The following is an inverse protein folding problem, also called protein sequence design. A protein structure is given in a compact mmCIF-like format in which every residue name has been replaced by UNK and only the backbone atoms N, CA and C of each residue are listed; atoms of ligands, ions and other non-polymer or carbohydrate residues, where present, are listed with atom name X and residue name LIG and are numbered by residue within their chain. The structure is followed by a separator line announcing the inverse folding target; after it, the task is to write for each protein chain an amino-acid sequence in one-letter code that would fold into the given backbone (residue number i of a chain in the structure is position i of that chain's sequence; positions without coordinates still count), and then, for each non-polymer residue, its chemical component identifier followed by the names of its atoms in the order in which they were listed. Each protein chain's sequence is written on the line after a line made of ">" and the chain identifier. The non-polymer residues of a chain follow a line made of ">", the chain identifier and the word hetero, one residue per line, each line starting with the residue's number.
data_IF_432864737322
#
_entry.id   IF_432864737322
#
_cell.length_a   1.000
_cell.length_b   1.000
_cell.length_c   1.000
_cell.angle_alpha   90.00
_cell.angle_beta   90.00
_cell.angle_gamma   90.00
#
_symmetry.space_group_name_H-M   'P 1'
#
loop_
_entity.id
_entity.type
_entity.pdbx_description
1 polymer ?
#
# COMPACT_ATOMS: atom_id res chain seq x y z
N UNK A 1 16.01 13.91 -2.84
CA UNK A 1 15.07 13.22 -3.25
C UNK A 1 15.05 13.30 -4.56
N UNK A 2 15.83 13.23 -6.01
CA UNK A 2 15.06 13.61 -7.20
C UNK A 2 14.07 12.96 -7.59
N UNK A 3 12.97 13.74 -8.09
CA UNK A 3 11.89 13.22 -8.60
C UNK A 3 11.74 12.11 -10.20
N UNK A 4 12.33 10.96 -9.74
CA UNK A 4 12.08 10.17 -10.94
C UNK A 4 10.46 10.11 -11.08
N UNK A 5 10.50 9.77 -12.34
CA UNK A 5 8.94 9.55 -12.88
C UNK A 5 8.64 8.26 -12.64
N UNK A 6 7.00 8.29 -12.79
CA UNK A 6 6.77 6.91 -12.86
C UNK A 6 6.82 6.14 -14.40
N UNK A 7 6.92 4.68 -14.09
CA UNK A 7 7.19 3.99 -15.14
C UNK A 7 6.48 3.57 -15.91
N UNK A 8 6.35 4.18 -17.19
CA UNK A 8 5.60 3.62 -18.50
C UNK A 8 6.02 2.45 -18.93
N UNK A 9 4.95 1.23 -18.43
CA UNK A 9 5.64 -0.39 -19.79
C UNK A 9 6.25 0.41 -21.16
N UNK A 10 5.91 1.37 -21.99
CA UNK A 10 5.49 1.50 -23.07
C UNK A 10 7.48 1.88 -23.57
N UNK A 11 8.05 2.60 -22.60
CA UNK A 11 9.31 2.89 -22.47
C UNK A 11 10.55 1.96 -21.98
N UNK A 12 10.37 1.12 -21.87
CA UNK A 12 10.98 0.01 -21.04
C UNK A 12 11.69 -0.63 -22.35
N UNK A 13 13.21 -0.51 -22.20
CA UNK A 13 13.70 -1.32 -22.99
C UNK A 13 14.64 -2.57 -23.14
N UNK A 14 14.36 -3.10 -21.67
CA UNK A 14 14.76 -4.06 -21.34
C UNK A 14 14.00 -4.30 -19.74
N UNK A 15 14.36 -5.47 -19.43
CA UNK A 15 14.17 -5.95 -18.24
C UNK A 15 14.81 -7.15 -17.89
N UNK A 16 15.44 -7.02 -16.99
CA UNK A 16 16.74 -8.33 -16.66
C UNK A 16 16.26 -9.03 -15.27
N UNK A 17 15.60 -9.99 -14.88
CA UNK A 17 15.57 -10.91 -14.01
C UNK A 17 16.86 -11.30 -13.31
N UNK A 18 16.97 -11.26 -12.44
CA UNK A 18 18.48 -12.27 -11.75
C UNK A 18 17.96 -12.97 -10.73
N UNK A 19 18.63 -14.17 -10.50
CA UNK A 19 18.64 -15.53 -9.66
C UNK A 19 18.12 -14.94 -8.02
N UNK A 20 18.85 -13.67 -7.91
CA UNK A 20 18.38 -13.46 -6.43
C UNK A 20 16.80 -13.51 -6.11
N UNK A 21 15.96 -14.15 -5.13
CA UNK A 21 15.07 -14.45 -4.55
C UNK A 21 15.09 -12.89 -3.34
N UNK A 22 14.14 -12.49 -3.77
CA UNK A 22 13.74 -11.36 -2.23
C UNK A 22 12.75 -11.56 -1.37
N UNK A 23 11.78 -12.32 -1.67
CA UNK A 23 10.84 -12.83 -1.10
C UNK A 23 9.54 -13.74 -2.40
N UNK A 24 8.86 -14.78 -1.41
CA UNK A 24 7.46 -15.35 -1.36
C UNK A 24 6.81 -15.13 -0.85
N UNK A 25 5.66 -14.95 -1.44
CA UNK A 25 4.58 -15.01 -0.98
C UNK A 25 3.41 -15.99 -1.65
N UNK A 26 1.87 -15.89 -0.84
CA UNK A 26 1.50 -16.78 -1.40
C UNK A 26 0.71 -16.39 -3.18
N UNK A 27 0.98 -15.27 -3.84
CA UNK A 27 0.07 -15.01 -4.88
C UNK A 27 1.83 -14.53 -5.67
N UNK A 28 2.64 -14.79 -5.29
CA UNK A 28 3.70 -14.75 -6.16
C UNK A 28 5.40 -14.53 -5.70
N UNK A 29 6.61 -15.15 -6.30
CA UNK A 29 7.72 -14.77 -5.66
C UNK A 29 8.64 -13.61 -6.18
N UNK A 30 9.35 -12.95 -5.72
CA UNK A 30 10.46 -11.49 -5.92
C UNK A 30 11.04 -11.59 -5.73
N UNK A 31 11.55 -10.76 -7.05
CA UNK A 31 13.81 -10.70 -7.95
C UNK A 31 14.06 -9.42 -7.25
N UNK A 32 15.12 -9.44 -7.19
CA UNK A 32 15.91 -8.80 -7.61
C UNK A 32 15.70 -8.38 -9.52
N UNK A 33 15.94 -7.11 -9.93
CA UNK A 33 16.45 -7.10 -10.95
C UNK A 33 17.03 -5.79 -11.71
N UNK A 34 17.15 -5.92 -13.04
CA UNK A 34 17.20 -4.19 -13.53
C UNK A 34 16.20 -3.65 -14.81
N UNK A 35 16.03 -2.58 -14.92
CA UNK A 35 15.34 -2.70 -15.97
C UNK A 35 16.11 -1.22 -16.59
N UNK A 36 16.18 -0.78 -17.85
CA UNK A 36 16.69 0.37 -18.68
C UNK A 36 15.09 0.42 -19.41
N UNK A 37 14.84 2.17 -18.96
CA UNK A 37 14.24 2.65 -20.07
C UNK A 37 14.83 3.15 -21.06
N UNK A 38 14.25 3.35 -22.26
CA UNK A 38 14.92 4.57 -23.47
C UNK A 38 15.36 5.97 -22.56
N UNK A 39 16.68 6.17 -23.12
CA UNK A 39 17.33 7.33 -23.28
C UNK A 39 17.50 7.08 -21.39
N UNK A 40 17.50 6.42 -20.73
CA UNK A 40 17.60 6.32 -19.14
C UNK A 40 19.17 5.49 -18.46
N UNK A 41 19.57 5.46 -17.55
CA UNK A 41 20.28 4.68 -17.08
C UNK A 41 19.64 3.38 -16.39
N UNK A 42 19.97 2.28 -16.29
CA UNK A 42 20.02 1.31 -16.20
C UNK A 42 19.68 1.49 -14.54
N UNK A 43 18.64 0.98 -13.64
CA UNK A 43 18.92 1.09 -12.52
C UNK A 43 18.06 -0.58 -11.58
N UNK A 44 18.18 -0.46 -10.36
CA UNK A 44 17.56 -2.16 -9.91
C UNK A 44 16.21 -1.73 -9.58
N UNK A 45 15.93 -2.91 -9.69
CA UNK A 45 13.64 -2.88 -9.30
C UNK A 45 14.18 -4.39 -8.49
N UNK A 46 12.68 -4.36 -8.09
CA UNK A 46 11.99 -5.58 -7.71
C UNK A 46 11.31 -5.91 -8.49
N UNK A 47 11.07 -7.43 -8.77
CA UNK A 47 10.20 -8.10 -10.23
C UNK A 47 9.44 -8.62 -9.23
N UNK A 48 8.14 -9.02 -9.17
CA UNK A 48 7.13 -9.86 -8.58
C UNK A 48 6.53 -10.69 -10.22
N UNK A 49 6.99 -12.03 -9.76
CA UNK A 49 6.49 -12.96 -11.01
C UNK A 49 4.98 -13.33 -9.68
N UNK A 50 3.89 -13.55 -10.58
CA UNK A 50 2.75 -14.48 -10.58
C UNK A 50 2.98 -16.12 -10.23
N UNK A 51 2.35 -16.42 -9.21
CA UNK A 51 2.36 -17.96 -8.98
C UNK A 51 0.71 -18.74 -10.17
N UNK A 52 1.09 -19.39 -11.14
CA UNK A 52 -0.45 -19.74 -11.46
C UNK A 52 -1.89 -20.52 -10.17
N UNK A 53 -2.62 -19.95 -10.47
CA UNK A 53 -3.68 -19.65 -11.01
C UNK A 53 -3.82 -17.77 -10.61
N UNK A 54 -3.13 -17.68 -9.68
CA UNK A 54 -3.03 -15.72 -9.57
C UNK A 54 -3.31 -15.29 -10.77
N UNK A 55 -1.93 -15.39 -11.40
CA UNK A 55 -2.49 -14.33 -12.94
C UNK A 55 -3.59 -14.20 -13.69
N UNK A 56 -4.35 -15.23 -13.61
CA UNK A 56 -5.82 -15.05 -14.39
C UNK A 56 -6.56 -14.30 -13.65
N UNK A 57 -6.59 -14.38 -11.99
CA UNK A 57 -7.27 -13.67 -11.31
C UNK A 57 -6.92 -11.82 -10.84
N UNK A 58 -5.39 -11.44 -11.71
CA UNK A 58 -4.61 -10.75 -11.86
C UNK A 58 -5.61 -9.56 -12.59
N UNK A 59 -5.36 -10.40 -13.78
CA UNK A 59 -6.04 -9.68 -15.25
C UNK A 59 -7.40 -9.46 -15.20
N UNK A 60 -8.49 -10.50 -14.43
CA UNK A 60 -9.66 -10.49 -14.14
C UNK A 60 -10.12 -9.88 -13.44
N UNK A 61 -9.76 -9.09 -11.94
CA UNK A 61 -10.18 -9.12 -10.60
C UNK A 61 -9.56 -8.01 -10.04
N UNK A 62 -8.00 -8.05 -10.10
CA UNK A 62 -7.07 -7.01 -9.38
C UNK A 62 -6.87 -5.41 -10.34
N UNK A 63 -6.78 -5.55 -11.71
CA UNK A 63 -6.64 -4.13 -12.57
C UNK A 63 -6.15 -3.33 -11.79
N UNK A 64 -4.44 -3.99 -11.92
CA UNK A 64 -3.04 -3.51 -10.97
C UNK A 64 -2.97 -2.14 -11.72
N UNK A 65 -3.03 -1.74 -13.32
CA UNK A 65 -2.13 -0.38 -13.83
C UNK A 65 -3.87 0.60 -13.15
N UNK A 66 -4.94 0.23 -12.99
CA UNK A 66 -5.96 0.82 -12.48
C UNK A 66 -5.68 1.75 -11.38
N UNK A 67 -5.24 0.68 -10.05
CA UNK A 67 -5.29 1.00 -8.86
C UNK A 67 -4.28 1.76 -9.09
N UNK A 68 -3.03 1.21 -9.55
CA UNK A 68 -1.95 2.19 -9.55
C UNK A 68 -2.18 4.02 -10.03
N UNK A 69 -2.80 4.32 -10.65
CA UNK A 69 -3.36 5.09 -11.43
C UNK A 69 -4.21 5.95 -10.26
N UNK A 70 -5.65 5.40 -10.19
CA UNK A 70 -6.24 5.93 -8.93
C UNK A 70 -5.62 6.35 -8.03
N UNK A 71 -4.70 5.57 -6.75
CA UNK A 71 -4.17 5.70 -5.79
C UNK A 71 -3.09 6.77 -6.25
N UNK A 72 -2.58 7.26 -7.23
CA UNK A 72 -1.62 7.99 -7.66
C UNK A 72 -2.40 9.55 -8.10
N UNK A 73 -3.35 9.52 -8.56
CA UNK A 73 -4.11 10.25 -8.82
C UNK A 73 -5.12 11.11 -7.60
N UNK A 74 -4.94 10.60 -5.85
CA UNK A 74 -5.52 10.31 -4.93
C UNK A 74 -4.10 11.06 -4.31
N UNK A 75 -2.89 11.22 -4.89
CA UNK A 75 -1.56 11.50 -4.00
C UNK A 75 -1.12 10.73 -3.19
N UNK A 76 -1.20 9.23 -3.15
CA UNK A 76 -1.06 7.89 -2.40
C UNK A 76 0.71 7.89 -2.80
N UNK A 77 1.21 7.78 -1.43
CA UNK A 77 2.71 7.31 -1.14
C UNK A 77 2.89 6.19 -1.91
N UNK A 78 3.79 5.68 -2.68
CA UNK A 78 3.67 4.00 -3.18
C UNK A 78 5.62 4.50 -3.68
N UNK A 79 5.49 3.30 -4.13
CA UNK A 79 6.92 3.20 -4.90
C UNK A 79 6.68 3.22 -6.57
N UNK A 80 8.08 3.57 -7.22
CA UNK A 80 7.19 3.32 -8.42
C UNK A 80 7.34 1.68 -8.91
N UNK A 81 6.08 1.76 -9.50
CA UNK A 81 5.55 0.45 -10.00
C UNK A 81 4.79 0.54 -11.51
N UNK A 82 5.22 -0.91 -12.46
CA UNK A 82 4.68 -0.65 -13.10
C UNK A 82 4.13 -2.37 -13.50
N UNK A 83 3.06 -2.53 -14.34
CA UNK A 83 3.38 -4.30 -15.28
C UNK A 83 3.41 -3.96 -16.33
N UNK A 84 4.36 -5.22 -16.91
CA UNK A 84 5.15 -4.85 -17.75
C UNK A 84 5.56 -6.58 -18.46
N UNK A 85 5.56 -6.86 -19.48
CA UNK A 85 5.48 -8.35 -20.03
C UNK A 85 7.00 -8.26 -20.28
N UNK A 86 7.61 -9.87 -19.51
CA UNK A 86 8.33 -10.71 -19.19
C UNK A 86 8.67 -11.88 -19.65
N UNK A 87 9.05 -12.72 -20.59
CA UNK A 87 9.30 -13.86 -21.34
C UNK A 87 7.86 -14.31 -21.85
N UNK A 88 7.12 -13.58 -22.44
CA UNK A 88 5.47 -13.69 -22.27
C UNK A 88 4.70 -13.94 -21.03
N UNK A 89 5.33 -13.31 -20.14
CA UNK A 89 4.25 -13.28 -18.65
C UNK A 89 4.04 -12.09 -18.14
N UNK A 90 3.18 -11.45 -17.66
CA UNK A 90 3.07 -10.45 -17.23
C UNK A 90 3.88 -10.15 -15.67
N UNK A 91 4.68 -9.09 -15.54
CA UNK A 91 5.38 -9.14 -13.94
C UNK A 91 4.94 -7.45 -13.66
N UNK A 92 4.75 -7.56 -12.13
CA UNK A 92 5.26 -6.63 -11.90
C UNK A 92 6.25 -5.90 -11.21
N UNK A 93 6.92 -4.76 -11.78
CA UNK A 93 8.17 -4.16 -11.46
C UNK A 93 8.24 -3.08 -10.56
N UNK A 94 8.91 -2.65 -9.40
CA UNK A 94 8.92 -1.65 -8.43
C UNK A 94 10.37 -1.46 -8.06
N UNK A 95 10.14 -0.45 -7.61
CA UNK A 95 11.32 0.81 -7.06
C UNK A 95 12.11 -0.68 -5.98
N UNK A 96 13.27 -0.97 -6.14
CA UNK A 96 14.17 -1.52 -4.88
C UNK A 96 14.37 -0.58 -3.97
N UNK A 97 14.03 -0.84 -2.86
CA UNK A 97 14.79 0.28 -1.67
C UNK A 97 15.93 -0.77 -1.34
N UNK A 98 17.66 -0.10 -1.71
CA UNK A 98 18.30 -0.64 -1.32
C UNK A 98 18.96 -0.25 0.18
N UNK A 99 18.29 1.32 0.17
CA UNK A 99 19.11 1.54 1.50
C UNK A 99 17.53 2.20 3.12
N UNK A 100 16.90 1.52 2.12
CA UNK A 100 15.65 1.87 3.21
C UNK A 100 14.33 0.35 3.70
N UNK A 101 14.54 -0.20 4.74
CA UNK A 101 13.93 -1.21 5.04
C UNK A 101 12.07 -1.13 5.34
N UNK A 102 11.90 -1.50 4.33
CA UNK A 102 10.47 -1.89 4.34
C UNK A 102 9.53 -2.62 5.76
N UNK A 103 9.19 -2.00 7.00
CA UNK A 103 9.12 -2.41 7.84
C UNK A 103 7.60 -2.53 7.68
N UNK A 104 7.12 -3.98 7.93
CA UNK A 104 5.08 -4.41 7.79
C UNK A 104 4.63 -3.80 9.37
N UNK A 105 3.04 -3.54 9.47
CA UNK A 105 2.84 -2.92 10.70
C UNK A 105 2.84 -4.27 11.47
N UNK A 106 2.88 -3.65 12.82
CA UNK A 106 2.58 -4.72 14.12
C UNK A 106 1.49 -4.00 15.09
N UNK A 107 0.90 -4.19 16.43
CA UNK A 107 0.70 -3.86 17.54
C UNK A 107 1.90 -3.07 18.01
N UNK A 108 2.72 -3.57 18.42
CA UNK A 108 3.87 -3.40 19.07
C UNK A 108 4.96 -1.83 18.59
N UNK A 109 4.53 -1.93 16.99
CA UNK A 109 5.24 -1.31 16.23
C UNK A 109 4.63 -0.08 16.09
N UNK A 110 3.24 0.31 16.23
CA UNK A 110 2.27 1.36 15.77
C UNK A 110 2.30 2.27 17.19
N UNK A 111 2.51 1.16 18.23
CA UNK A 111 2.77 1.97 20.00
C UNK A 111 3.49 3.07 19.90
N UNK A 112 4.50 2.41 19.07
CA UNK A 112 6.36 3.17 19.18
C UNK A 112 6.30 4.14 18.20
N UNK A 113 5.30 4.05 17.43
CA UNK A 113 5.44 5.66 15.86
C UNK A 113 5.23 6.59 16.38
N UNK A 114 6.35 7.89 16.41
CA UNK A 114 6.34 9.16 16.57
C UNK A 114 4.78 9.84 15.87
N UNK A 115 4.02 10.58 17.05
CA UNK A 115 2.70 11.09 16.63
C UNK A 115 2.90 11.68 15.51
N UNK A 116 3.22 12.38 14.68
CA UNK A 116 3.13 12.98 13.28
C UNK A 116 3.22 11.53 12.01
N UNK A 117 4.12 10.33 12.62
CA UNK A 117 4.02 9.27 11.53
C UNK A 117 2.52 8.90 11.74
N UNK A 118 1.88 8.18 13.08
CA UNK A 118 0.50 8.26 12.95
C UNK A 118 -0.23 8.92 12.19
N UNK A 119 0.27 10.15 12.30
CA UNK A 119 -1.03 11.18 11.59
C UNK A 119 -0.68 11.11 10.26
N UNK A 120 0.54 10.90 9.52
CA UNK A 120 0.81 10.88 8.16
C UNK A 120 0.09 9.27 7.58
N UNK A 121 0.15 8.17 8.61
CA UNK A 121 -0.61 7.10 8.18
C UNK A 121 -1.97 7.17 8.16
N UNK A 122 -2.73 7.99 9.06
CA UNK A 122 -4.29 8.57 9.09
C UNK A 122 -4.75 9.35 8.00
N UNK A 123 -3.56 10.01 6.94
CA UNK A 123 -3.82 10.84 5.81
C UNK A 123 -3.65 10.07 4.58
N UNK A 124 -2.73 8.73 4.88
CA UNK A 124 -2.48 8.25 3.73
C UNK A 124 -3.82 7.08 3.60
N UNK A 125 -4.13 6.46 5.09
CA UNK A 125 -5.63 5.64 4.68
C UNK A 125 -6.37 6.60 4.43
N UNK A 126 -6.65 7.73 4.34
CA UNK A 126 -7.93 8.39 4.24
C UNK A 126 -7.67 8.51 2.37
N UNK A 127 -6.40 8.77 1.76
CA UNK A 127 -6.42 9.07 0.50
C UNK A 127 -6.34 7.20 -0.07
N UNK A 128 -6.36 6.42 0.53
CA UNK A 128 -6.21 5.19 -0.33
C UNK A 128 -7.98 4.89 -0.30
N UNK A 129 -8.97 4.87 1.21
CA UNK A 129 -10.44 5.48 0.58
C UNK A 129 -10.92 6.01 0.10
N UNK A 130 -10.75 7.26 0.11
CA UNK A 130 -10.90 7.85 -1.26
C UNK A 130 -10.96 7.75 -2.63
N UNK A 131 -10.25 7.09 -2.39
CA UNK A 131 -9.45 6.35 -4.17
C UNK A 131 -10.34 5.49 -4.56
N UNK A 132 -11.26 4.46 -3.35
CA UNK A 132 -12.19 3.82 -3.49
C UNK A 132 -11.47 2.50 -3.13
N UNK A 133 -10.76 2.17 -2.30
CA UNK A 133 -9.95 0.93 -1.74
C UNK A 133 -9.64 0.89 -0.43
N UNK A 134 -10.22 -0.48 -0.11
CA UNK A 134 -10.12 -0.70 1.59
C UNK A 134 -8.74 -1.02 1.75
N UNK A 135 -8.08 -0.16 2.23
CA UNK A 135 -6.45 -0.14 3.18
C UNK A 135 -6.76 -1.23 3.76
N UNK A 136 -5.97 -2.31 2.92
CA UNK A 136 -5.58 -3.72 4.15
C UNK A 136 -4.05 -3.45 5.13
N UNK A 137 -3.95 -3.47 6.35
CA UNK A 137 -2.84 -3.63 7.01
C UNK A 137 -1.45 -4.00 5.82
N UNK A 138 -1.73 -5.18 5.31
CA UNK A 138 -0.96 -5.83 4.36
C UNK A 138 -0.51 -4.83 3.67
N UNK A 139 -1.11 -4.01 2.99
CA UNK A 139 -0.97 -3.03 1.69
C UNK A 139 -0.13 -2.12 1.95
N UNK A 140 0.14 -1.97 3.40
CA UNK A 140 0.90 -0.68 3.65
C UNK A 140 2.14 -0.85 4.55
N UNK A 141 3.51 -0.37 4.01
CA UNK A 141 4.54 -0.47 4.75
C UNK A 141 4.89 0.83 5.41
N UNK A 142 6.58 0.82 6.18
CA UNK A 142 7.07 2.10 6.24
C UNK A 142 8.15 2.19 5.49
N UNK A 143 8.96 2.95 6.02
CA UNK A 143 9.77 3.36 5.12
C UNK A 143 11.15 4.68 5.75
N UNK A 144 12.16 4.55 6.32
CA UNK A 144 12.45 5.07 7.18
C UNK A 144 13.00 6.44 6.37
N UNK A 145 12.83 7.56 6.53
CA UNK A 145 13.54 8.98 6.03
C UNK A 145 13.93 9.57 6.93
N UNK A 146 14.60 10.77 6.72
CA UNK A 146 14.98 12.20 7.42
C UNK A 146 13.99 12.77 8.33
N UNK A 147 12.88 12.89 8.12
CA UNK A 147 11.61 13.06 8.57
C UNK A 147 10.73 12.18 9.43
N UNK A 148 11.73 10.96 9.92
CA UNK A 148 11.44 9.77 10.20
C UNK A 148 10.53 8.69 9.43
N UNK A 149 9.84 8.13 10.07
CA UNK A 149 9.13 6.77 9.04
C UNK A 149 8.08 7.34 8.57
N UNK A 150 8.08 6.98 7.54
CA UNK A 150 7.04 7.60 6.62
C UNK A 150 6.01 5.85 5.76
N UNK A 151 5.27 6.18 5.76
CA UNK A 151 3.84 4.93 5.33
C UNK A 151 4.21 5.25 3.69
N UNK A 152 4.09 3.54 2.99
CA UNK A 152 3.87 3.64 1.72
C UNK A 152 2.77 2.70 1.48
N UNK A 153 1.98 2.42 0.20
CA UNK A 153 1.45 1.70 0.02
C UNK A 153 2.45 0.67 -0.75
N UNK A 154 2.39 -0.72 -0.85
CA UNK A 154 3.51 -1.22 -1.53
C UNK A 154 2.92 -2.89 -1.72
N UNK A 155 1.74 -3.14 -1.53
CA UNK A 155 1.13 -4.52 -1.87
C UNK A 155 -0.41 -4.65 -2.15
N UNK A 156 -0.20 -4.29 -3.23
CA UNK A 156 -2.06 -4.02 -4.11
C UNK A 156 -2.37 -4.79 -4.06
N UNK A 157 -2.42 -6.22 -4.26
CA UNK A 157 -3.37 -7.59 -4.39
C UNK A 157 -3.76 -7.82 -2.71
N UNK A 158 -4.16 -6.67 -1.77
CA UNK A 158 -4.60 -6.71 -0.65
C UNK A 158 -5.63 -5.93 -0.66
N UNK A 159 -5.31 -5.02 -2.17
CA UNK A 159 -6.58 -3.61 -2.02
C UNK A 159 -7.65 -4.19 -2.68
N UNK A 160 -8.84 -3.96 -2.15
CA UNK A 160 -10.14 -4.66 -2.57
C UNK A 160 -11.06 -3.31 -3.00
N UNK A 161 -11.67 -3.38 -3.98
CA UNK A 161 -12.70 -2.36 -4.38
C UNK A 161 -14.07 -2.90 -3.41
N UNK A 162 -15.11 -1.70 -2.82
CA UNK A 162 -15.28 -1.99 -1.85
C UNK A 162 -16.72 -3.41 -2.12
N UNK A 163 -17.10 -3.54 -0.86
CA UNK A 163 -17.50 -3.35 0.47
C UNK A 163 -16.11 -3.47 1.49
N UNK A 164 -15.94 -2.46 1.92
CA UNK A 164 -14.71 -2.70 3.23
C UNK A 164 -15.78 -2.59 4.48
N UNK A 165 -15.68 -4.11 5.06
CA UNK A 165 -16.13 -4.37 6.40
C UNK A 165 -15.38 -4.52 7.68
N UNK A 166 -13.79 -5.12 7.05
CA UNK A 166 -12.84 -5.78 8.09
C UNK A 166 -11.38 -5.04 8.69
N UNK A 167 -11.33 -4.11 7.07
CA UNK A 167 -9.62 -3.62 7.06
C UNK A 167 -9.74 -2.15 7.95
N UNK A 168 -10.91 -1.70 8.17
CA UNK A 168 -11.00 -0.10 8.81
C UNK A 168 -10.97 -0.49 9.93
N UNK A 169 -11.78 -1.73 10.55
CA UNK A 169 -11.60 -2.28 11.98
C UNK A 169 -10.30 -2.83 12.19
N UNK A 170 -9.80 -3.11 11.56
CA UNK A 170 -8.42 -3.87 11.80
C UNK A 170 -7.29 -2.79 11.93
N UNK A 171 -7.32 -1.48 11.48
CA UNK A 171 -6.65 -0.50 11.29
C UNK A 171 -6.85 0.53 12.37
N UNK A 172 -8.18 0.58 13.04
CA UNK A 172 -7.98 1.05 14.28
C UNK A 172 -7.64 0.08 15.58
N UNK A 173 -7.55 -0.72 15.64
CA UNK A 173 -7.38 -1.73 16.12
C UNK A 173 -5.75 -1.86 16.87
N UNK A 174 -4.74 -1.26 15.55
CA UNK A 174 -3.67 -1.27 15.63
C UNK A 174 -3.26 0.13 16.22
N UNK A 175 -4.30 0.87 16.37
CA UNK A 175 -4.07 2.00 17.03
C UNK A 175 -3.89 2.14 18.70
N UNK A 176 -3.15 2.70 19.38
CA UNK A 176 -3.41 2.65 21.20
C UNK A 176 -4.46 2.80 21.62
N UNK A 177 -5.16 1.97 22.78
CA UNK A 177 -6.64 2.18 23.26
C UNK A 177 -7.00 3.65 23.55
N UNK A 178 -7.65 4.26 23.66
CA UNK A 178 -7.74 5.62 24.34
C UNK A 178 -7.47 6.67 23.13
N UNK A 179 -6.95 7.88 23.56
CA UNK A 179 -6.97 8.93 23.03
C UNK A 179 -6.40 8.95 21.25
N UNK A 180 -5.75 8.38 21.40
CA UNK A 180 -4.94 8.08 19.99
C UNK A 180 -5.74 7.17 18.82
N UNK A 181 -6.55 6.03 19.25
CA UNK A 181 -7.42 5.75 18.55
C UNK A 181 -8.86 6.50 17.94
N UNK A 182 -9.17 7.25 19.27
CA UNK A 182 -9.92 8.28 18.74
C UNK A 182 -9.66 9.32 18.21
N UNK A 183 -8.61 10.36 18.21
CA UNK A 183 -8.20 11.12 17.54
C UNK A 183 -8.00 10.46 15.91
N UNK A 184 -7.61 9.25 15.31
CA UNK A 184 -7.31 8.64 14.50
C UNK A 184 -8.45 8.53 13.59
N UNK A 185 -9.49 8.19 14.52
CA UNK A 185 -11.39 7.70 14.33
C UNK A 185 -11.96 8.97 13.60
N UNK A 186 -11.47 9.97 14.53
CA UNK A 186 -11.77 11.48 14.03
C UNK A 186 -11.61 11.82 12.86
N UNK A 187 -10.27 11.88 12.98
CA UNK A 187 -9.48 12.51 11.25
C UNK A 187 -9.72 11.88 10.46
N UNK A 188 -9.82 10.39 10.03
CA UNK A 188 -10.55 9.89 9.05
C UNK A 188 -12.11 10.09 8.86
N UNK A 189 -13.07 10.30 9.84
CA UNK A 189 -14.61 10.77 9.39
C UNK A 189 -14.19 11.88 9.26
N UNK A 190 -13.43 12.97 9.63
CA UNK A 190 -13.81 14.82 8.77
C UNK A 190 -12.69 14.37 7.35
N UNK A 191 -11.62 13.69 6.94
CA UNK A 191 -11.00 13.21 6.09
C UNK A 191 -11.68 12.33 4.66
N UNK A 192 -12.51 11.51 4.85
CA UNK A 192 -12.67 10.33 4.00
C UNK A 192 -14.35 11.26 3.50
N UNK A 193 -14.52 11.33 2.51
CA UNK A 193 -15.27 12.02 1.64
C UNK A 193 -15.97 10.33 0.36
N UNK A 194 -15.38 9.18 0.14
CA UNK A 194 -16.10 8.18 -0.62
C UNK A 194 -17.43 7.73 0.34
N UNK A 195 -18.42 7.67 -0.31
CA UNK A 195 -20.24 7.43 0.87
C UNK A 195 -20.12 5.89 2.11
N UNK A 196 -19.41 4.97 0.71
CA UNK A 196 -19.21 3.81 1.31
C UNK A 196 -18.33 3.44 2.49
N UNK A 197 -17.20 4.36 2.48
CA UNK A 197 -16.04 4.30 3.61
C UNK A 197 -16.54 5.52 4.35
N UNK A 198 -17.05 6.24 4.43
CA UNK A 198 -17.74 7.23 5.39
C UNK A 198 -18.93 6.43 6.21
N UNK A 199 -19.87 6.30 5.65
CA UNK A 199 -20.97 5.36 6.20
C UNK A 199 -20.00 4.28 7.27
N UNK A 200 -19.17 3.49 6.74
CA UNK A 200 -18.63 2.59 7.55
C UNK A 200 -17.38 2.95 8.60
N UNK A 201 -16.87 3.97 8.57
CA UNK A 201 -16.11 4.94 9.74
C UNK A 201 -17.28 5.45 10.60
N UNK A 202 -18.64 5.47 10.26
CA UNK A 202 -19.33 6.31 10.83
C UNK A 202 -20.32 4.85 11.79
N UNK A 203 -19.86 3.85 11.31
CA UNK A 203 -21.16 2.40 11.81
C UNK A 203 -19.87 2.12 12.93
N UNK A 204 -18.50 1.96 12.45
CA UNK A 204 -17.14 1.59 13.30
C UNK A 204 -16.85 2.39 14.53
N UNK A 205 -17.41 4.14 14.72
CA UNK A 205 -17.29 5.01 15.16
C UNK A 205 -18.38 4.62 16.87
N UNK A 206 -19.53 4.04 15.97
CA UNK A 206 -20.60 3.53 16.91
C UNK A 206 -20.26 2.62 17.76
N UNK A 207 -19.85 1.50 16.93
CA UNK A 207 -18.92 0.24 18.12
C UNK A 207 -18.07 0.61 19.04
N UNK A 208 -17.07 1.14 18.80
CA UNK A 208 -16.28 1.86 19.42
C UNK A 208 -16.50 2.67 20.81
N UNK A 209 -17.42 3.90 20.14
CA UNK A 209 -18.34 3.76 21.46
C UNK A 209 -19.19 3.30 22.58
N UNK A 210 -19.74 1.74 22.44
CA UNK A 210 -20.21 1.25 22.72
C UNK A 210 -19.21 0.24 23.92
N UNK A 211 -18.21 -0.17 22.71
CA UNK A 211 -17.11 -1.23 23.39
C UNK A 211 -16.69 -0.48 24.65
N UNK A 212 -16.24 1.28 24.77
CA UNK A 212 -15.46 1.80 25.73
C UNK A 212 -16.90 2.04 26.72
N UNK A 213 -18.11 1.88 26.47
CA UNK A 213 -18.85 2.09 27.59
C UNK A 213 -19.23 1.35 28.53
N UNK A 214 -18.99 -0.04 27.95
CA UNK A 214 -19.06 -1.66 28.42
C UNK A 214 -17.83 -2.10 29.16
N UNK A 215 -16.79 -1.52 29.29
CA UNK A 215 -15.66 -1.18 29.96
C UNK A 215 -15.06 -1.00 30.91
N UNK A 216 -15.81 -0.15 31.25
CA UNK A 216 -15.96 1.01 32.44
C UNK A 216 -16.24 -0.08 33.83
#
# INVERSE_FOLDING_TARGET
>A
MERREWFSPSEVEWLRVSERKLGEGAVGKVFAGRIKFRGKKPFAVAVKQFKPPYLRRLLEVWHYPRIIEDLKRAGVRMPKMAFVEHEGQPVLVSELFQKARLTKISDAWMSSLPEGARAALVETLTKVMNAGYDPSPDSIGFVSTSKGPQPIVCDLDSLRKEPPQTAIRGWLTHFPKGGPRQKALEALLNGVTHPVFKKELERVKYEVEKDWFWSR
#
